data_IF_682833036293
#
_entry.id   IF_682833036293
#
_cell.length_a   1.000
_cell.length_b   1.000
_cell.length_c   1.000
_cell.angle_alpha   90.00
_cell.angle_beta   90.00
_cell.angle_gamma   90.00
#
_symmetry.space_group_name_H-M   'P 1'
#
loop_
_entity.id
_entity.type
_entity.pdbx_description
1 polymer ?
#
# COMPACT_ATOMS: atom_id res chain seq x y z
N UNK A 1 -13.70 -12.12 -1.28
CA UNK A 1 -13.61 -11.02 -0.18
C UNK A 1 -13.64 -9.46 0.17
N UNK A 2 -14.36 -8.98 1.43
CA UNK A 2 -14.36 -7.60 1.54
C UNK A 2 -13.94 -7.88 2.89
N UNK A 3 -13.07 -6.84 2.86
CA UNK A 3 -12.03 -6.34 3.97
C UNK A 3 -12.85 -4.92 4.67
N UNK A 4 -13.27 -5.30 6.17
CA UNK A 4 -13.87 -4.01 6.83
C UNK A 4 -12.49 -3.20 7.72
N UNK A 5 -12.22 -1.97 7.50
CA UNK A 5 -11.06 -1.14 8.52
C UNK A 5 -11.95 -0.21 9.24
N UNK A 6 -11.85 -0.35 10.50
CA UNK A 6 -12.24 0.27 11.57
C UNK A 6 -11.04 1.52 11.93
N UNK A 7 -11.57 2.88 11.82
CA UNK A 7 -10.83 3.78 12.07
C UNK A 7 -11.37 4.60 13.46
N UNK A 8 -11.17 5.13 14.58
CA UNK A 8 -11.61 5.61 15.56
C UNK A 8 -12.97 6.78 15.26
N UNK A 9 -13.28 7.53 14.16
CA UNK A 9 -14.23 8.22 13.59
C UNK A 9 -14.94 7.69 12.43
N UNK A 10 -14.83 6.35 11.89
CA UNK A 10 -15.08 5.74 10.75
C UNK A 10 -14.97 4.12 10.05
N UNK A 11 -15.90 4.02 9.91
CA UNK A 11 -16.01 2.35 9.20
C UNK A 11 -15.61 2.18 7.83
N UNK A 12 -14.95 1.55 7.34
CA UNK A 12 -14.54 1.64 5.79
C UNK A 12 -14.71 0.09 5.06
N UNK A 13 -15.74 -0.02 4.34
CA UNK A 13 -14.90 -1.59 3.56
C UNK A 13 -14.54 -1.12 2.31
N UNK A 14 -13.47 -1.65 2.28
CA UNK A 14 -12.49 -2.12 0.95
C UNK A 14 -12.13 -0.15 0.15
N UNK A 15 -12.70 0.27 -0.22
CA UNK A 15 -11.81 1.69 -0.97
C UNK A 15 -13.39 2.88 -0.06
N UNK A 16 -14.48 2.52 0.17
CA UNK A 16 -15.16 3.15 0.66
C UNK A 16 -15.78 3.00 2.18
N UNK A 17 -15.94 4.48 2.54
CA UNK A 17 -16.24 4.55 4.01
C UNK A 17 -17.70 4.85 4.18
N UNK A 18 -18.30 4.55 5.18
CA UNK A 18 -19.80 4.53 5.35
C UNK A 18 -20.19 5.99 5.41
N UNK A 19 -21.10 6.23 5.65
CA UNK A 19 -21.84 7.84 6.16
C UNK A 19 -22.90 7.48 7.06
N UNK A 20 -23.65 8.40 7.63
CA UNK A 20 -24.52 8.32 8.83
C UNK A 20 -26.04 8.26 7.81
N UNK A 21 -26.92 7.61 8.62
CA UNK A 21 -27.79 7.33 7.97
C UNK A 21 -28.52 5.60 8.01
N UNK A 22 -27.69 5.18 8.24
CA UNK A 22 -27.76 3.43 8.54
C UNK A 22 -29.21 3.30 8.95
N UNK A 23 -29.80 2.34 8.18
CA UNK A 23 -31.21 1.55 8.62
C UNK A 23 -31.09 0.43 8.69
N UNK A 24 -32.08 -0.07 9.73
CA UNK A 24 -32.27 -1.65 10.49
C UNK A 24 -33.63 -1.98 10.29
N UNK A 25 -33.93 -3.07 9.48
CA UNK A 25 -35.76 -3.71 9.30
C UNK A 25 -35.24 -4.96 9.89
N UNK A 26 -36.50 -5.70 9.58
CA UNK A 26 -37.11 -6.87 10.17
C UNK A 26 -35.99 -7.91 10.00
N UNK A 27 -35.59 -8.06 8.63
CA UNK A 27 -34.88 -9.09 7.96
C UNK A 27 -32.95 -8.73 7.61
N UNK A 28 -32.83 -7.34 8.29
CA UNK A 28 -31.49 -7.03 6.89
C UNK A 28 -31.59 -5.66 7.68
N UNK A 29 -29.89 -4.99 7.15
CA UNK A 29 -29.73 -3.71 7.25
C UNK A 29 -28.97 -2.55 6.05
N UNK A 30 -29.11 -1.80 6.06
CA UNK A 30 -28.67 -1.24 5.08
C UNK A 30 -28.03 0.12 5.81
N UNK A 31 -26.54 0.45 5.12
CA UNK A 31 -25.40 1.09 5.32
C UNK A 31 -25.43 1.57 4.26
N UNK A 32 -25.15 3.00 4.18
CA UNK A 32 -24.63 4.10 3.45
C UNK A 32 -23.45 4.23 2.87
N UNK A 33 -22.96 4.21 1.58
CA UNK A 33 -21.31 4.14 1.19
C UNK A 33 -21.02 5.64 0.43
N UNK A 34 -19.96 5.99 0.88
CA UNK A 34 -19.82 7.59 -0.18
C UNK A 34 -19.28 6.90 -1.32
N UNK A 35 -18.63 6.23 -2.09
CA UNK A 35 -18.41 5.31 -2.83
C UNK A 35 -18.42 3.41 -3.67
N UNK A 36 -18.91 3.52 -4.81
CA UNK A 36 -18.68 2.05 -4.84
C UNK A 36 -17.73 1.36 -4.34
N UNK A 37 -18.39 0.18 -3.84
CA UNK A 37 -17.57 -0.90 -3.29
C UNK A 37 -16.25 -1.23 -4.56
N UNK A 38 -15.24 -1.25 -4.68
CA UNK A 38 -14.51 -2.18 -5.12
C UNK A 38 -13.13 -2.79 -5.31
N UNK A 39 -13.53 -4.07 -4.78
CA UNK A 39 -12.76 -5.03 -4.24
C UNK A 39 -11.36 -5.03 -4.78
N UNK A 40 -10.16 -4.79 -4.32
CA UNK A 40 -9.10 -5.40 -5.12
C UNK A 40 -8.79 -6.55 -5.12
N UNK A 41 -8.51 -6.86 -6.54
CA UNK A 41 -7.69 -8.19 -7.39
C UNK A 41 -6.45 -8.47 -7.56
N UNK A 42 -5.56 -7.50 -6.93
CA UNK A 42 -4.35 -7.46 -7.28
C UNK A 42 -3.14 -7.19 -5.96
N UNK A 43 -1.98 -7.93 -6.26
CA UNK A 43 -1.27 -7.59 -4.81
C UNK A 43 -0.48 -6.94 -4.81
N UNK A 44 -0.12 -5.78 -3.60
CA UNK A 44 0.89 -4.96 -3.41
C UNK A 44 1.95 -5.12 -4.54
N UNK A 45 2.66 -6.35 -4.83
CA UNK A 45 3.84 -6.43 -5.96
C UNK A 45 3.48 -6.50 -7.45
N UNK A 46 2.16 -6.65 -7.47
CA UNK A 46 1.67 -7.23 -9.18
C UNK A 46 1.38 -5.18 -9.43
N UNK A 47 0.68 -4.73 -8.26
CA UNK A 47 0.18 -3.29 -8.59
C UNK A 47 1.31 -2.41 -8.84
N UNK A 48 2.75 -2.31 -8.17
CA UNK A 48 3.77 -2.18 -8.39
C UNK A 48 4.53 -2.13 -9.74
N UNK A 49 4.35 -3.63 -10.58
CA UNK A 49 5.14 -3.84 -11.48
C UNK A 49 4.45 -3.71 -12.60
N UNK A 50 2.93 -3.31 -12.08
CA UNK A 50 2.52 -3.02 -13.50
C UNK A 50 2.58 -1.74 -14.01
N UNK A 51 2.52 -0.61 -13.42
CA UNK A 51 3.03 0.78 -13.48
C UNK A 51 5.08 0.95 -13.06
N UNK A 52 5.28 1.51 -14.77
CA UNK A 52 6.59 1.83 -15.18
C UNK A 52 7.37 2.70 -13.66
N UNK A 53 6.32 3.60 -13.04
CA UNK A 53 6.98 5.15 -12.64
C UNK A 53 7.43 4.27 -11.25
N UNK A 54 7.25 3.03 -10.79
CA UNK A 54 7.70 2.85 -9.66
C UNK A 54 9.18 1.62 -9.81
N UNK A 55 9.39 1.48 -11.00
CA UNK A 55 10.55 0.42 -11.22
C UNK A 55 11.60 0.72 -10.44
N UNK A 56 12.08 1.94 -10.19
CA UNK A 56 13.01 2.47 -9.16
C UNK A 56 13.08 1.70 -7.90
N UNK A 57 11.77 1.90 -7.36
CA UNK A 57 11.24 1.67 -6.28
C UNK A 57 11.59 -0.17 -5.92
N UNK A 58 10.71 -0.88 -6.99
CA UNK A 58 10.59 -1.77 -7.04
C UNK A 58 12.42 -2.69 -7.40
N UNK A 59 13.31 -2.05 -7.92
CA UNK A 59 14.38 -2.83 -7.84
C UNK A 59 15.17 -2.19 -6.83
N UNK A 60 15.28 -1.40 -5.99
CA UNK A 60 15.66 -1.41 -4.50
C UNK A 60 14.72 -2.29 -3.33
N UNK A 61 13.67 -2.61 -3.56
CA UNK A 61 12.77 -3.31 -2.83
C UNK A 61 13.22 -4.69 -2.80
N UNK A 62 13.29 -5.16 -3.82
CA UNK A 62 14.18 -6.74 -4.78
C UNK A 62 15.59 -6.68 -4.03
N UNK A 63 16.11 -5.72 -4.29
CA UNK A 63 17.98 -5.55 -3.25
C UNK A 63 17.73 -5.47 -1.74
N UNK A 64 16.54 -5.12 -1.33
CA UNK A 64 16.48 -5.16 -0.02
C UNK A 64 15.85 -6.66 0.69
N UNK A 65 15.44 -7.83 -0.16
CA UNK A 65 14.90 -8.75 0.46
C UNK A 65 13.52 -8.61 0.60
N UNK A 66 12.61 -7.35 0.98
CA UNK A 66 11.40 -7.43 1.38
C UNK A 66 10.45 -7.90 0.22
N UNK A 67 10.29 -8.29 -0.95
CA UNK A 67 9.78 -8.87 -1.94
C UNK A 67 8.53 -9.70 -1.52
N UNK A 68 9.31 -10.68 -0.62
CA UNK A 68 8.69 -11.85 0.17
C UNK A 68 7.19 -11.09 0.49
N UNK A 69 7.59 -10.37 1.48
CA UNK A 69 6.46 -9.29 2.45
C UNK A 69 5.39 -8.87 1.54
N UNK A 70 5.52 -8.29 0.46
CA UNK A 70 5.21 -7.45 -0.59
C UNK A 70 4.11 -8.53 -1.35
N UNK A 71 4.89 -10.05 -1.34
CA UNK A 71 3.81 -11.11 -1.82
C UNK A 71 2.35 -12.00 -1.06
N UNK A 72 3.20 -11.57 0.26
CA UNK A 72 2.16 -12.74 1.48
C UNK A 72 1.02 -11.57 1.62
N UNK A 73 0.01 -12.38 1.73
CA UNK A 73 -1.17 -11.65 2.26
C UNK A 73 -0.95 -11.06 3.44
N UNK A 74 -1.15 -9.99 4.03
CA UNK A 74 -1.18 -8.84 4.84
C UNK A 74 -1.64 -7.18 4.70
N UNK A 75 -1.97 -7.02 5.66
CA UNK A 75 -2.42 -5.68 6.26
C UNK A 75 -1.20 -4.49 6.04
N UNK A 76 -0.97 -3.95 4.81
CA UNK A 76 0.25 -3.03 5.00
C UNK A 76 -0.45 -1.65 4.70
N UNK A 77 0.08 -0.67 4.29
CA UNK A 77 0.44 0.81 3.91
C UNK A 77 1.39 1.00 3.51
N UNK A 78 2.04 0.92 2.22
CA UNK A 78 2.64 1.34 1.17
C UNK A 78 2.92 2.53 0.67
N UNK A 79 3.67 3.70 1.25
CA UNK A 79 3.68 4.77 0.20
C UNK A 79 5.01 4.43 -0.45
N UNK A 80 4.76 4.73 -2.07
CA UNK A 80 5.78 4.74 -3.28
C UNK A 80 6.26 5.52 -3.75
N UNK A 81 7.15 5.98 -3.76
CA UNK A 81 8.20 7.58 -4.29
C UNK A 81 8.01 6.83 -5.80
N UNK A 82 7.60 8.11 -6.21
CA UNK A 82 7.74 7.93 -8.32
C UNK A 82 9.28 7.93 -8.75
N UNK A 83 9.61 7.38 -9.89
CA UNK A 83 10.85 7.14 -10.57
C UNK A 83 11.63 8.75 -10.83
N UNK A 84 10.44 9.68 -10.58
CA UNK A 84 10.65 11.08 -10.10
C UNK A 84 11.31 11.60 -9.00
N UNK A 85 11.07 11.09 -8.00
CA UNK A 85 11.57 11.31 -6.47
C UNK A 85 13.24 11.12 -6.35
N UNK A 86 13.21 9.64 -6.91
CA UNK A 86 15.34 9.68 -7.27
C UNK A 86 15.72 10.15 -8.40
N UNK A 87 15.20 11.12 -9.33
CA UNK A 87 15.66 11.90 -9.85
C UNK A 87 16.92 13.25 -9.44
N UNK A 88 16.15 13.54 -8.05
CA UNK A 88 17.20 14.39 -7.20
C UNK A 88 18.32 13.76 -7.19
N UNK A 89 18.36 12.17 -6.94
CA UNK A 89 19.73 11.64 -5.89
C UNK A 89 20.54 11.36 -7.30
N UNK A 90 21.91 12.06 -7.29
CA UNK A 90 23.08 11.15 -8.16
C UNK A 90 23.06 9.86 -8.04
N UNK A 91 23.22 9.65 -8.92
CA UNK A 91 24.00 7.81 -9.18
C UNK A 91 24.98 7.63 -8.14
N UNK A 92 25.98 8.58 -7.64
CA UNK A 92 26.99 7.93 -6.50
C UNK A 92 25.80 7.91 -5.25
N UNK A 93 25.11 8.68 -4.70
CA UNK A 93 24.28 8.41 -3.63
C UNK A 93 23.38 7.04 -3.64
N UNK A 94 22.41 7.01 -5.31
CA UNK A 94 22.11 5.54 -5.35
C UNK A 94 22.92 4.13 -5.47
N UNK A 95 24.09 4.01 -5.69
CA UNK A 95 25.17 3.19 -5.76
C UNK A 95 25.58 3.41 -4.41
N UNK A 96 25.73 4.11 -3.19
CA UNK A 96 26.12 4.20 -1.73
C UNK A 96 25.10 3.50 -0.97
N UNK A 97 23.98 3.70 -1.47
CA UNK A 97 22.47 2.92 -1.05
C UNK A 97 22.41 1.77 -1.19
N UNK A 98 22.56 1.24 -2.74
CA UNK A 98 22.52 0.10 -2.66
C UNK A 98 23.59 -0.80 -1.89
N UNK A 99 24.98 -0.19 -1.85
CA UNK A 99 25.69 -0.74 -1.18
C UNK A 99 25.23 -0.97 0.23
N UNK A 100 25.03 -0.10 1.23
CA UNK A 100 24.41 -0.45 2.53
C UNK A 100 22.73 -0.97 2.66
N UNK A 101 22.96 -2.29 2.63
CA UNK A 101 21.61 -2.88 2.31
C UNK A 101 20.92 -3.08 3.82
N UNK A 102 21.53 -2.77 5.20
CA UNK A 102 21.23 -2.54 6.05
C UNK A 102 20.47 -0.62 5.91
N UNK A 103 21.06 0.23 5.61
CA UNK A 103 20.47 1.41 5.36
C UNK A 103 19.51 1.43 4.34
N UNK A 104 19.66 0.57 3.45
CA UNK A 104 17.96 0.33 2.48
C UNK A 104 17.38 -0.21 2.75
N UNK A 105 17.38 -1.55 4.05
CA UNK A 105 15.87 -1.68 4.43
C UNK A 105 15.48 -0.95 5.34
N UNK A 106 16.03 -0.38 6.00
CA UNK A 106 15.71 0.79 7.02
C UNK A 106 15.00 1.62 6.36
N UNK A 107 15.43 2.42 5.22
CA UNK A 107 14.69 3.42 4.14
C UNK A 107 13.19 2.77 3.59
N UNK A 108 13.22 1.56 3.21
CA UNK A 108 12.31 1.22 2.53
C UNK A 108 11.37 0.65 3.87
N UNK A 109 11.62 -0.18 4.95
CA UNK A 109 10.55 -0.22 6.35
C UNK A 109 10.11 0.97 6.55
N UNK A 110 11.23 2.44 6.49
CA UNK A 110 10.14 3.10 6.95
C UNK A 110 8.94 3.78 5.80
N UNK A 111 8.84 3.24 4.64
CA UNK A 111 7.46 3.28 3.55
C UNK A 111 6.38 2.19 3.84
N UNK A 112 6.84 1.55 5.13
CA UNK A 112 6.27 0.34 5.19
C UNK A 112 6.01 0.32 6.55
N UNK A 113 4.11 0.49 6.78
CA UNK A 113 3.07 0.40 8.13
C UNK A 113 2.73 -0.78 7.91
N UNK A 114 2.54 -1.32 9.10
CA UNK A 114 1.45 -1.79 9.63
C UNK A 114 -0.02 -2.01 9.89
N UNK A 115 -1.14 -2.00 8.87
CA UNK A 115 -2.70 -2.21 8.90
C UNK A 115 -3.27 -2.30 10.00
#
# INVERSE_FOLDING_TARGET
QLRVFVYRTAVCIENSCMVRGSKQGRNGAIHIFREIIKPAEKSLHEQLKQDKRFSTFLSLLEAADLKELLTQPGDWTLFVPTNDAFKGMTNEEKEILIRDKNALQNIILYHLTPG
#
